data_IF_070444786877
#
_entry.id   IF_070444786877
#
_cell.length_a   1.000
_cell.length_b   1.000
_cell.length_c   1.000
_cell.angle_alpha   90.00
_cell.angle_beta   90.00
_cell.angle_gamma   90.00
#
_symmetry.space_group_name_H-M   'P 1'
#
loop_
_entity.id
_entity.type
_entity.pdbx_description
1 polymer ?
#
# COMPACT_ATOMS: atom_id res chain seq x y z
N UNK A 1 27.74 54.14 -28.38
CA UNK A 1 26.52 53.80 -29.37
C UNK A 1 25.38 54.29 -28.46
N UNK A 2 25.05 55.67 -28.90
CA UNK A 2 23.54 56.75 -28.32
C UNK A 2 22.41 55.65 -27.77
N UNK A 3 21.49 55.26 -26.86
CA UNK A 3 19.95 54.97 -26.95
C UNK A 3 19.27 55.16 -27.78
N UNK A 4 18.86 55.04 -29.44
CA UNK A 4 17.74 54.94 -29.72
C UNK A 4 16.35 55.61 -29.48
N UNK A 5 16.25 54.53 -28.66
CA UNK A 5 15.03 54.19 -28.09
C UNK A 5 15.00 54.61 -26.56
N UNK A 6 13.73 54.96 -25.79
CA UNK A 6 14.13 55.47 -24.52
C UNK A 6 13.68 54.25 -23.86
N UNK A 7 14.21 53.40 -23.05
CA UNK A 7 14.27 52.06 -21.66
C UNK A 7 12.78 52.16 -20.93
N UNK A 8 12.08 53.18 -21.01
CA UNK A 8 11.31 53.26 -19.93
C UNK A 8 9.56 53.06 -21.02
N UNK A 9 9.59 53.32 -22.50
CA UNK A 9 8.90 53.20 -23.29
C UNK A 9 8.89 51.83 -23.85
N UNK A 10 9.74 50.50 -23.12
CA UNK A 10 9.79 49.36 -24.19
C UNK A 10 8.82 48.35 -23.35
N UNK A 11 7.74 48.38 -23.92
CA UNK A 11 6.56 47.27 -23.51
C UNK A 11 7.25 45.96 -22.93
N UNK A 12 8.36 45.72 -23.65
CA UNK A 12 8.72 44.24 -23.66
C UNK A 12 9.89 43.69 -22.47
N UNK A 13 10.16 45.19 -21.95
CA UNK A 13 11.52 45.11 -20.88
C UNK A 13 11.63 43.81 -20.06
N UNK A 14 10.60 43.41 -18.96
CA UNK A 14 10.20 42.49 -18.10
C UNK A 14 9.38 41.24 -18.78
N UNK A 15 8.87 40.93 -20.28
CA UNK A 15 8.63 39.95 -20.54
C UNK A 15 8.98 38.38 -20.01
N UNK A 16 9.96 38.38 -19.81
CA UNK A 16 10.69 36.88 -19.35
C UNK A 16 10.31 37.34 -17.90
N UNK A 17 10.48 38.12 -17.11
CA UNK A 17 10.38 38.45 -15.88
C UNK A 17 8.73 37.88 -15.73
N UNK A 18 7.71 37.93 -16.59
CA UNK A 18 6.33 37.80 -16.00
C UNK A 18 5.88 36.25 -16.90
N UNK A 19 6.70 35.71 -17.71
CA UNK A 19 6.73 34.62 -18.23
C UNK A 19 7.28 33.57 -16.81
N UNK A 20 8.24 34.12 -16.28
CA UNK A 20 8.77 32.94 -15.14
C UNK A 20 7.78 33.11 -13.92
N UNK A 21 7.22 34.23 -13.85
CA UNK A 21 5.86 34.53 -12.78
C UNK A 21 4.65 33.28 -13.07
N UNK A 22 4.07 33.50 -14.42
CA UNK A 22 3.09 32.41 -14.76
C UNK A 22 3.58 31.36 -14.73
N UNK A 23 4.58 31.08 -15.41
CA UNK A 23 4.87 29.22 -15.11
C UNK A 23 5.24 29.12 -13.36
N UNK A 24 5.52 29.83 -12.60
CA UNK A 24 5.79 29.56 -11.17
C UNK A 24 4.40 29.46 -10.56
N UNK A 25 3.59 29.75 -10.79
CA UNK A 25 1.72 30.34 -10.89
C UNK A 25 1.08 28.59 -11.00
N UNK A 26 1.63 28.67 -12.15
CA UNK A 26 1.15 27.20 -13.25
C UNK A 26 1.50 26.56 -12.19
N UNK A 27 2.80 25.87 -11.78
CA UNK A 27 3.45 24.77 -11.39
C UNK A 27 2.51 25.05 -10.16
N UNK A 28 2.87 25.93 -8.80
CA UNK A 28 2.34 25.94 -7.57
C UNK A 28 0.73 25.52 -7.67
N UNK A 29 -0.15 26.15 -8.34
CA UNK A 29 -1.52 25.41 -8.55
C UNK A 29 -1.49 23.94 -8.74
N UNK A 30 -1.06 23.75 -9.56
CA UNK A 30 -0.81 22.11 -10.07
C UNK A 30 0.02 21.20 -8.99
N UNK A 31 0.75 21.61 -8.38
CA UNK A 31 1.37 21.29 -7.10
C UNK A 31 0.62 21.55 -5.63
N UNK A 32 -0.45 22.24 -5.52
CA UNK A 32 -1.37 22.65 -4.57
C UNK A 32 -2.50 21.26 -4.57
N UNK A 33 -2.73 21.06 -6.22
CA UNK A 33 -4.42 20.23 -6.39
C UNK A 33 -3.78 18.87 -6.42
N UNK A 34 -2.31 18.52 -6.47
CA UNK A 34 -2.12 17.34 -5.63
C UNK A 34 -2.05 16.94 -4.94
N UNK A 35 -1.46 18.14 -4.07
CA UNK A 35 -1.26 17.56 -2.39
C UNK A 35 -2.95 18.08 -2.27
N UNK A 36 -4.05 18.84 -2.60
CA UNK A 36 -4.94 18.64 -2.47
C UNK A 36 -5.80 17.24 -2.38
N UNK A 37 -5.40 16.32 -0.81
CA UNK A 37 -6.15 15.47 -0.30
C UNK A 37 -7.64 15.53 -0.12
N UNK A 38 -8.78 15.16 -1.02
CA UNK A 38 -9.81 14.76 -0.38
C UNK A 38 -10.43 13.53 -0.29
N UNK A 39 -10.71 13.36 1.17
CA UNK A 39 -10.99 12.10 1.27
C UNK A 39 -12.55 11.61 1.41
N UNK A 40 -12.97 10.39 0.75
CA UNK A 40 -14.03 10.27 0.54
C UNK A 40 -14.58 10.31 2.09
N UNK A 41 -15.97 11.36 1.69
CA UNK A 41 -16.75 10.97 3.23
C UNK A 41 -17.77 9.92 2.89
N UNK A 42 -17.64 8.48 2.71
CA UNK A 42 -18.57 7.35 2.77
C UNK A 42 -18.42 6.64 3.90
N UNK A 43 -19.44 6.75 5.06
CA UNK A 43 -19.60 5.70 5.88
C UNK A 43 -18.99 5.29 6.84
N UNK A 44 -17.95 5.55 7.65
CA UNK A 44 -17.48 5.16 8.81
C UNK A 44 -18.67 4.41 9.87
N UNK A 45 -18.99 3.64 8.96
CA UNK A 45 -20.20 3.21 10.02
C UNK A 45 -19.55 1.20 10.12
N UNK A 46 -18.48 1.18 10.00
CA UNK A 46 -17.67 -0.26 10.06
C UNK A 46 -17.25 -0.12 11.29
N UNK A 47 -17.88 -0.34 12.64
CA UNK A 47 -18.01 -0.55 13.67
C UNK A 47 -16.34 -0.37 13.95
N UNK A 48 -15.69 0.57 14.20
CA UNK A 48 -14.30 0.52 15.54
C UNK A 48 -14.26 -0.49 16.30
N UNK A 49 -13.21 -0.98 15.49
CA UNK A 49 -12.96 -2.36 16.08
C UNK A 49 -11.91 -1.49 17.27
N UNK A 50 -12.57 -2.10 18.40
CA UNK A 50 -12.09 -1.88 19.94
C UNK A 50 -11.00 -2.36 20.02
N UNK A 51 -9.71 -2.30 19.62
CA UNK A 51 -8.43 -3.14 20.14
C UNK A 51 -8.33 -3.45 21.97
N UNK A 52 -9.00 -2.40 22.41
CA UNK A 52 -8.84 -2.19 23.89
C UNK A 52 -9.26 -3.79 24.57
N UNK A 53 -9.98 -4.12 23.90
CA UNK A 53 -10.77 -5.34 24.59
C UNK A 53 -10.05 -7.02 24.25
N UNK A 54 -9.03 -6.80 22.86
CA UNK A 54 -7.95 -7.61 23.15
C UNK A 54 -6.64 -7.17 24.01
N UNK A 55 -6.06 -6.15 24.37
CA UNK A 55 -5.34 -6.07 25.48
C UNK A 55 -5.56 -6.49 27.13
N UNK A 56 -7.00 -6.36 27.44
CA UNK A 56 -7.71 -7.02 28.16
C UNK A 56 -7.41 -8.66 28.89
N UNK A 57 -6.77 -9.27 28.11
CA UNK A 57 -6.82 -10.77 28.12
C UNK A 57 -6.01 -11.14 28.56
N UNK A 58 -6.35 -11.98 30.21
CA UNK A 58 -5.60 -12.32 31.45
C UNK A 58 -4.61 -13.47 30.95
N UNK A 59 -3.38 -12.94 30.98
CA UNK A 59 -2.62 -14.54 30.43
C UNK A 59 -2.71 -14.98 31.75
N UNK A 60 -3.00 -16.74 31.58
CA UNK A 60 -2.53 -17.61 32.65
C UNK A 60 -1.27 -17.58 33.67
N UNK A 61 -1.22 -17.84 34.62
CA UNK A 61 -0.40 -17.86 35.39
C UNK A 61 0.53 -19.06 35.41
N UNK A 62 1.85 -19.15 34.46
CA UNK A 62 2.52 -20.11 34.37
C UNK A 62 3.33 -20.53 35.34
N UNK A 63 2.80 -21.78 35.87
CA UNK A 63 3.90 -22.50 37.14
C UNK A 63 5.48 -22.75 36.76
N UNK A 64 5.92 -21.79 37.28
CA UNK A 64 7.54 -21.85 37.02
C UNK A 64 8.23 -23.34 38.01
N UNK A 65 8.14 -24.12 36.74
CA UNK A 65 8.93 -25.65 37.69
C UNK A 65 10.57 -25.72 37.74
N UNK A 66 10.22 -25.16 39.30
CA UNK A 66 11.81 -24.85 40.00
C UNK A 66 12.75 -26.56 39.18
N UNK A 67 13.10 -26.35 38.37
CA UNK A 67 14.58 -27.56 37.90
C UNK A 67 15.52 -27.92 39.27
N UNK A 68 15.71 -29.31 39.87
CA UNK A 68 16.57 -29.30 40.75
C UNK A 68 17.57 -29.04 39.83
N UNK A 69 18.67 -27.77 41.03
CA UNK A 69 19.88 -27.29 40.91
C UNK A 69 21.12 -28.23 40.36
N UNK A 70 21.66 -27.92 39.09
CA UNK A 70 22.78 -28.34 37.90
C UNK A 70 23.44 -29.13 38.65
N UNK A 71 24.03 -29.95 37.87
CA UNK A 71 24.76 -31.36 38.51
C UNK A 71 26.56 -29.88 38.58
N UNK A 72 27.19 -30.53 39.49
CA UNK A 72 28.12 -30.10 39.23
C UNK A 72 29.44 -29.65 38.34
N UNK A 73 29.66 -28.90 37.83
CA UNK A 73 31.11 -28.99 36.44
C UNK A 73 31.64 -30.23 36.27
N UNK A 74 31.50 -30.57 35.44
CA UNK A 74 32.82 -31.64 34.66
C UNK A 74 33.95 -31.14 34.55
N UNK A 75 35.19 -31.96 35.13
CA UNK A 75 36.24 -31.28 35.38
C UNK A 75 36.88 -30.75 34.32
N UNK A 76 37.44 -29.77 34.11
CA UNK A 76 37.81 -28.53 32.96
C UNK A 76 38.99 -29.50 32.10
N UNK A 77 38.58 -29.89 30.91
CA UNK A 77 39.67 -30.32 29.63
C UNK A 77 40.81 -29.20 29.63
N UNK A 78 41.75 -30.19 29.23
CA UNK A 78 43.23 -30.14 29.21
C UNK A 78 43.67 -28.92 28.17
N UNK A 79 44.45 -27.64 28.13
CA UNK A 79 44.37 -26.45 27.85
C UNK A 79 44.83 -26.22 26.36
N UNK A 80 45.08 -27.52 25.77
CA UNK A 80 45.58 -27.89 24.47
C UNK A 80 44.75 -27.70 23.35
N UNK A 81 44.12 -26.47 22.62
CA UNK A 81 43.20 -26.64 21.38
C UNK A 81 44.30 -26.29 20.71
N UNK A 82 44.69 -26.88 19.63
CA UNK A 82 45.48 -26.43 18.50
C UNK A 82 44.16 -26.22 17.50
N UNK A 83 44.46 -24.54 17.19
CA UNK A 83 43.51 -23.91 16.42
C UNK A 83 44.13 -24.01 15.13
N UNK A 84 43.26 -24.90 14.62
CA UNK A 84 42.75 -25.38 12.60
C UNK A 84 42.39 -23.79 12.47
N UNK A 85 43.52 -23.11 11.57
CA UNK A 85 42.97 -21.40 11.16
C UNK A 85 41.94 -22.00 9.85
N UNK A 86 40.94 -22.21 10.15
CA UNK A 86 39.50 -22.08 9.59
C UNK A 86 39.21 -21.22 8.50
N UNK A 87 39.99 -20.48 7.56
CA UNK A 87 40.04 -19.63 6.61
C UNK A 87 39.88 -20.08 5.28
N UNK A 88 38.75 -20.75 5.10
CA UNK A 88 38.08 -20.86 3.86
C UNK A 88 37.33 -19.74 3.33
N UNK A 89 38.43 -18.95 2.23
CA UNK A 89 38.05 -18.16 2.17
C UNK A 89 36.55 -18.27 0.81
N UNK A 90 35.19 -18.28 1.30
CA UNK A 90 34.08 -17.99 0.63
C UNK A 90 34.09 -17.25 -0.31
N UNK A 91 34.77 -17.41 -1.44
CA UNK A 91 34.66 -16.49 -2.67
C UNK A 91 32.91 -15.53 -2.76
N UNK A 92 32.69 -14.89 -2.44
CA UNK A 92 31.56 -13.58 -2.21
C UNK A 92 30.86 -13.71 -3.57
N UNK A 93 29.93 -14.65 -3.61
CA UNK A 93 29.27 -14.41 -5.07
C UNK A 93 28.34 -13.08 -5.21
N UNK A 94 28.70 -12.19 -6.35
CA UNK A 94 27.90 -11.14 -6.09
C UNK A 94 26.46 -11.40 -6.58
N UNK A 95 25.42 -10.88 -5.22
CA UNK A 95 24.46 -11.14 -5.89
C UNK A 95 23.88 -10.18 -6.63
N UNK A 96 23.56 -10.46 -8.03
CA UNK A 96 23.26 -9.66 -8.74
C UNK A 96 21.53 -9.16 -8.71
N UNK A 97 21.17 -8.28 -8.17
CA UNK A 97 19.73 -7.78 -8.42
C UNK A 97 18.63 -7.90 -9.42
N UNK A 98 18.17 -8.61 -10.03
CA UNK A 98 17.08 -8.52 -10.30
C UNK A 98 15.68 -7.58 -10.83
N UNK A 99 16.31 -5.66 -10.55
CA UNK A 99 15.45 -4.80 -10.31
C UNK A 99 16.17 -4.61 -11.76
N UNK A 100 14.72 -3.93 -12.38
CA UNK A 100 14.73 -3.41 -13.44
C UNK A 100 15.14 -1.51 -13.26
N UNK A 101 16.50 -1.56 -14.03
CA UNK A 101 16.90 0.42 -14.14
C UNK A 101 15.84 0.75 -15.10
N UNK A 102 15.81 2.33 -15.03
CA UNK A 102 15.23 3.54 -16.14
C UNK A 102 15.94 3.52 -17.30
N UNK A 103 16.76 2.64 -17.65
CA UNK A 103 17.56 2.56 -18.80
C UNK A 103 17.20 1.29 -19.52
N UNK A 104 16.46 0.82 -18.69
CA UNK A 104 16.05 -1.08 -19.84
C UNK A 104 14.62 -1.27 -20.27
N UNK A 105 15.21 -1.40 -21.58
CA UNK A 105 14.25 -1.37 -22.74
C UNK A 105 12.90 -1.68 -22.83
N UNK A 106 11.81 -1.42 -21.63
CA UNK A 106 10.61 -1.99 -22.20
C UNK A 106 10.42 -2.50 -23.54
N UNK A 107 10.06 -4.24 -22.90
CA UNK A 107 9.63 -5.12 -24.85
C UNK A 107 8.35 -4.28 -25.40
N UNK A 108 7.96 -3.99 -26.37
CA UNK A 108 6.74 -3.73 -26.95
C UNK A 108 5.26 -4.40 -26.68
N UNK A 109 4.52 -3.89 -26.61
CA UNK A 109 2.82 -5.05 -26.07
C UNK A 109 3.20 -5.59 -27.41
N UNK A 110 3.26 -5.15 -28.59
CA UNK A 110 2.88 -6.33 -29.82
C UNK A 110 3.84 -7.45 -29.41
N UNK A 111 4.76 -8.13 -28.80
CA UNK A 111 5.22 -9.12 -28.49
C UNK A 111 4.77 -9.85 -27.49
N UNK A 112 4.14 -9.58 -26.93
CA UNK A 112 3.46 -9.98 -25.10
C UNK A 112 2.16 -11.20 -26.13
N UNK A 113 2.24 -12.62 -25.82
CA UNK A 113 1.54 -13.22 -26.37
C UNK A 113 0.42 -13.65 -25.03
N UNK A 114 -1.02 -12.83 -25.18
CA UNK A 114 -1.70 -12.90 -23.76
C UNK A 114 -2.44 -14.13 -24.40
N UNK A 115 -2.31 -15.04 -23.09
CA UNK A 115 -3.42 -15.94 -22.98
C UNK A 115 -4.58 -15.73 -22.69
N UNK A 116 -5.98 -15.75 -23.53
CA UNK A 116 -7.20 -15.23 -23.31
C UNK A 116 -7.52 -16.62 -22.35
N UNK A 117 -7.24 -16.86 -21.21
CA UNK A 117 -8.08 -17.72 -20.17
C UNK A 117 -9.63 -17.14 -19.96
N UNK A 118 -10.25 -18.31 -20.88
CA UNK A 118 -11.84 -18.19 -20.84
C UNK A 118 -11.94 -18.49 -19.28
N UNK A 119 -12.47 -17.69 -18.34
CA UNK A 119 -12.78 -17.70 -17.42
C UNK A 119 -14.42 -18.07 -17.25
N UNK A 120 -15.02 -18.91 -17.49
CA UNK A 120 -16.22 -19.59 -16.98
C UNK A 120 -16.64 -19.55 -15.69
N UNK A 121 -16.39 -18.43 -15.54
CA UNK A 121 -17.41 -18.14 -13.98
C UNK A 121 -18.61 -17.80 -13.97
N UNK A 122 -19.54 -19.31 -13.45
CA UNK A 122 -20.70 -19.55 -13.32
C UNK A 122 -21.05 -19.01 -11.82
N UNK A 123 -21.41 -17.44 -11.97
CA UNK A 123 -22.21 -16.66 -11.35
C UNK A 123 -23.29 -17.45 -10.52
N UNK A 124 -23.56 -18.18 -10.11
CA UNK A 124 -24.54 -18.76 -9.03
C UNK A 124 -25.81 -17.69 -8.48
N UNK A 125 -26.55 -17.05 -9.82
CA UNK A 125 -27.78 -16.23 -9.58
C UNK A 125 -28.63 -16.99 -8.19
N UNK A 126 -29.00 -16.38 -7.22
CA UNK A 126 -29.95 -16.75 -6.50
C UNK A 126 -31.36 -16.05 -7.04
N UNK A 127 -32.10 -17.14 -7.57
CA UNK A 127 -33.72 -16.38 -7.47
C UNK A 127 -34.50 -16.29 -6.61
N UNK A 128 -34.73 -15.14 -6.12
CA UNK A 128 -35.32 -14.65 -5.15
C UNK A 128 -36.65 -14.62 -5.68
N UNK A 129 -37.61 -15.89 -5.29
CA UNK A 129 -39.29 -16.33 -5.50
C UNK A 129 -39.84 -15.46 -4.69
N UNK A 130 -39.32 -14.68 -3.04
CA UNK A 130 -40.28 -14.05 -2.38
C UNK A 130 -39.86 -12.48 -2.38
N UNK A 131 -40.80 -11.31 -2.40
CA UNK A 131 -40.40 -9.83 -2.26
C UNK A 131 -40.35 -9.53 -1.06
N UNK A 132 -39.37 -8.36 -0.61
CA UNK A 132 -39.06 -8.02 0.59
C UNK A 132 -40.57 -7.79 1.42
N UNK A 133 -40.65 -7.65 2.61
CA UNK A 133 -41.71 -7.39 4.06
C UNK A 133 -41.80 -5.56 3.75
N UNK A 134 -42.40 -4.79 3.42
CA UNK A 134 -42.33 -3.08 3.91
C UNK A 134 -43.37 -3.30 5.30
N UNK A 135 -42.52 -2.38 6.26
CA UNK A 135 -43.64 -2.24 7.64
C UNK A 135 -44.91 -1.41 6.70
N UNK A 136 -46.31 -2.52 7.24
CA UNK A 136 -47.86 -2.21 7.03
C UNK A 136 -48.21 -3.02 6.25
N UNK A 137 -47.51 -3.44 5.55
CA UNK A 137 -47.61 -4.75 4.36
C UNK A 137 -47.20 -6.01 5.22
N UNK A 138 -47.31 -6.55 6.41
CA UNK A 138 -47.06 -8.00 6.68
C UNK A 138 -47.99 -9.20 6.35
N UNK A 139 -48.99 -8.65 5.96
CA UNK A 139 -50.52 -9.69 6.29
C UNK A 139 -50.38 -9.64 4.01
N UNK A 140 -50.52 -10.51 3.75
CA UNK A 140 -50.63 -10.62 2.21
C UNK A 140 -50.29 -12.10 1.34
N UNK A 141 -50.28 -12.12 0.13
CA UNK A 141 -49.47 -13.11 -0.91
C UNK A 141 -48.35 -12.23 -1.48
N UNK A 142 -47.47 -13.18 -2.37
CA UNK A 142 -46.60 -12.45 -2.94
C UNK A 142 -47.05 -10.74 -3.60
N UNK A 143 -47.77 -11.29 -4.28
CA UNK A 143 -48.54 -10.50 -5.34
C UNK A 143 -49.14 -8.68 -4.48
N UNK A 144 -49.35 -9.38 -3.21
CA UNK A 144 -49.75 -8.22 -2.55
C UNK A 144 -48.91 -7.43 -1.96
N UNK A 145 -47.84 -8.51 -1.49
CA UNK A 145 -46.74 -7.35 -1.28
C UNK A 145 -45.59 -6.72 -2.48
N UNK A 146 -45.80 -7.31 -3.73
CA UNK A 146 -45.26 -6.90 -5.07
C UNK A 146 -46.51 -5.04 -5.02
N UNK A 147 -47.04 -4.83 -4.35
CA UNK A 147 -48.10 -4.08 -4.95
C UNK A 147 -48.05 -2.70 -3.66
N UNK A 148 -46.90 -3.67 -2.25
CA UNK A 148 -46.98 -2.24 -1.38
C UNK A 148 -45.61 -2.12 -1.86
N UNK A 149 -44.46 -2.43 -2.82
CA UNK A 149 -43.34 -1.49 -3.33
C UNK A 149 -43.78 -0.40 -3.89
#
# INVERSE_FOLDING_TARGET
MELKKNPKANVGRNSSLYFAIGLALMLFLTNSAINYKSYDKSDIDIGLLNMDELDDEEVPITEQIQTPPPPPPPPAAPEIIEVVEDEEEIEETVIESTETDEEEEIVEVEEIEVEEVEEDVEVSFAVIENVPIFPGCEKGTNDEKKKCM
#
